data_IF_368450503536
#
_entry.id   IF_368450503536
#
_cell.length_a   1.000
_cell.length_b   1.000
_cell.length_c   1.000
_cell.angle_alpha   90.00
_cell.angle_beta   90.00
_cell.angle_gamma   90.00
#
_symmetry.space_group_name_H-M   'P 1'
#
loop_
_entity.id
_entity.type
_entity.pdbx_description
1 polymer ?
#
# COMPACT_ATOMS: atom_id res chain seq x y z
N UNK A 1 -27.47 13.87 -7.65
CA UNK A 1 -27.22 13.12 -6.22
C UNK A 1 -26.53 13.68 -5.33
N UNK A 2 -26.57 13.72 -3.96
CA UNK A 2 -25.60 14.67 -3.15
C UNK A 2 -24.76 13.37 -2.50
N UNK A 3 -23.77 13.81 -1.38
CA UNK A 3 -23.18 12.49 -0.97
C UNK A 3 -23.55 11.76 -0.10
N UNK A 4 -24.51 12.58 0.76
CA UNK A 4 -25.43 12.41 1.81
C UNK A 4 -26.53 11.22 0.80
N UNK A 5 -26.72 11.36 0.02
CA UNK A 5 -27.57 10.45 -0.52
C UNK A 5 -27.23 9.00 -1.10
N UNK A 6 -25.76 9.00 -1.21
CA UNK A 6 -24.70 7.93 -1.48
C UNK A 6 -24.38 7.07 -0.19
N UNK A 7 -24.05 7.85 0.89
CA UNK A 7 -24.02 7.26 2.57
C UNK A 7 -24.76 6.51 2.65
N UNK A 8 -26.43 7.06 2.64
CA UNK A 8 -27.23 6.47 2.76
C UNK A 8 -27.54 5.02 2.05
N UNK A 9 -27.60 4.78 0.96
CA UNK A 9 -27.72 3.75 0.26
C UNK A 9 -26.43 2.75 0.66
N UNK A 10 -25.56 3.15 0.89
CA UNK A 10 -24.65 2.36 1.25
C UNK A 10 -24.44 1.74 2.54
N UNK A 11 -25.13 2.91 3.16
CA UNK A 11 -25.28 1.85 5.21
C UNK A 11 -26.29 1.40 4.92
N UNK A 12 -27.46 1.49 3.85
CA UNK A 12 -28.75 0.27 3.89
C UNK A 12 -28.01 -1.35 3.09
N UNK A 13 -27.48 -1.33 2.13
CA UNK A 13 -26.66 -1.84 1.61
C UNK A 13 -25.91 -2.90 2.73
N UNK A 14 -25.05 -1.75 3.80
CA UNK A 14 -24.60 -2.82 4.33
C UNK A 14 -25.25 -3.41 5.43
N UNK A 15 -26.55 -3.18 5.90
CA UNK A 15 -27.30 -3.51 7.20
C UNK A 15 -28.10 -4.44 5.86
N UNK A 16 -28.21 -4.74 5.05
CA UNK A 16 -28.89 -5.76 4.41
C UNK A 16 -28.02 -6.68 3.74
N UNK A 17 -26.55 -6.68 4.10
CA UNK A 17 -25.49 -7.92 3.73
C UNK A 17 -25.05 -7.78 2.42
N UNK A 18 -25.34 -6.71 1.58
CA UNK A 18 -24.94 -6.67 0.11
C UNK A 18 -23.90 -5.85 0.08
N UNK A 19 -23.16 -5.31 0.94
CA UNK A 19 -21.74 -4.96 0.93
C UNK A 19 -21.35 -5.08 1.98
N UNK A 20 -19.72 -5.58 2.57
CA UNK A 20 -19.03 -4.82 3.35
C UNK A 20 -18.19 -3.31 3.38
N UNK A 21 -18.36 -3.42 4.67
CA UNK A 21 -17.74 -2.07 5.10
C UNK A 21 -16.09 -2.66 5.55
N UNK A 22 -15.12 -1.89 5.03
CA UNK A 22 -13.61 -2.29 5.39
C UNK A 22 -13.14 -0.70 6.58
N UNK A 23 -12.85 -1.37 7.36
CA UNK A 23 -12.03 -0.01 8.47
C UNK A 23 -10.78 0.19 8.38
N UNK A 24 -10.32 0.73 6.77
CA UNK A 24 -9.00 0.75 7.05
C UNK A 24 -7.58 1.73 7.22
N UNK A 25 -8.41 3.23 7.48
CA UNK A 25 -7.97 4.22 8.07
C UNK A 25 -9.24 5.07 8.85
N UNK A 26 -8.79 5.53 9.65
CA UNK A 26 -9.70 6.47 10.17
C UNK A 26 -10.72 7.65 9.86
N UNK A 27 -9.98 8.40 8.19
CA UNK A 27 -10.56 9.36 7.51
C UNK A 27 -11.44 8.86 6.50
N UNK A 28 -11.90 7.15 5.79
CA UNK A 28 -12.40 7.17 4.88
C UNK A 28 -12.82 5.39 5.07
N UNK A 29 -14.33 5.24 4.96
CA UNK A 29 -14.46 4.31 5.21
C UNK A 29 -14.78 3.38 3.40
N UNK A 30 -13.96 2.58 3.25
CA UNK A 30 -14.21 1.29 2.00
C UNK A 30 -14.90 0.47 2.07
N UNK A 31 -15.98 0.31 1.09
CA UNK A 31 -17.07 -0.50 0.99
C UNK A 31 -16.81 -1.47 -0.19
N UNK A 32 -16.72 -2.87 0.01
CA UNK A 32 -16.93 -4.02 -0.33
C UNK A 32 -18.34 -4.90 -0.88
N UNK A 33 -18.19 -4.44 -2.24
CA UNK A 33 -19.55 -5.49 -2.72
C UNK A 33 -19.36 -6.66 -2.87
N UNK A 34 -18.02 -7.54 -2.20
CA UNK A 34 -18.38 -8.72 -2.55
C UNK A 34 -18.31 -9.09 -0.70
N UNK A 35 -19.20 -10.26 -0.66
CA UNK A 35 -20.10 -10.19 0.87
C UNK A 35 -19.63 -11.81 1.31
N UNK A 36 -18.82 -12.96 0.10
CA UNK A 36 -17.69 -13.72 0.75
C UNK A 36 -17.02 -13.87 1.55
N UNK A 37 -16.66 -15.06 2.57
CA UNK A 37 -15.83 -14.70 3.63
C UNK A 37 -14.43 -14.53 2.83
N UNK A 38 -13.70 -13.39 2.61
CA UNK A 38 -12.01 -13.41 2.36
C UNK A 38 -11.57 -12.44 2.88
N UNK A 39 -10.71 -12.35 2.85
CA UNK A 39 -8.98 -11.31 3.53
C UNK A 39 -8.92 -9.99 2.07
N UNK A 40 -8.27 -9.63 3.27
CA UNK A 40 -7.72 -8.10 2.40
C UNK A 40 -6.04 -8.18 2.24
N UNK A 41 -4.85 -7.60 1.57
CA UNK A 41 -4.05 -7.39 1.17
C UNK A 41 -4.25 -5.85 1.31
N UNK A 42 -3.90 -4.72 1.53
CA UNK A 42 -3.62 -3.55 2.30
C UNK A 42 -2.24 -3.19 2.21
N UNK A 43 -1.82 -2.19 0.95
CA UNK A 43 -0.93 -1.27 1.01
C UNK A 43 -0.51 0.06 2.25
N UNK A 44 -0.01 0.03 2.70
CA UNK A 44 0.47 1.35 3.88
C UNK A 44 0.33 2.66 3.14
N UNK A 45 1.08 2.22 1.99
CA UNK A 45 1.67 3.91 1.39
C UNK A 45 0.73 4.15 0.33
N UNK A 46 -0.46 3.30 -0.65
CA UNK A 46 -1.14 3.70 -1.39
C UNK A 46 -2.11 3.53 -1.20
N UNK A 47 -3.09 2.79 -0.22
CA UNK A 47 -3.92 2.36 0.05
C UNK A 47 -4.60 1.22 -0.82
N UNK A 48 -3.63 0.86 -1.35
CA UNK A 48 -4.53 -0.17 -2.80
C UNK A 48 -4.95 -1.56 -1.99
N UNK A 49 -5.78 -2.00 -2.19
CA UNK A 49 -6.60 -3.25 -1.56
C UNK A 49 -6.93 -4.59 -2.61
N UNK A 50 -5.89 -5.45 -1.98
CA UNK A 50 -5.95 -7.03 -2.55
C UNK A 50 -6.84 -8.15 -2.49
N UNK A 51 -7.44 -8.79 -2.83
CA UNK A 51 -8.64 -9.68 -2.46
C UNK A 51 -7.45 -10.95 -2.13
N UNK A 52 -7.84 -11.44 -1.18
CA UNK A 52 -7.18 -13.28 -0.89
C UNK A 52 -7.84 -14.12 -0.40
N UNK A 53 -8.24 -14.86 -1.48
CA UNK A 53 -9.21 -15.99 -1.77
C UNK A 53 -8.52 -16.85 -0.81
N UNK A 54 -7.72 -17.29 -0.48
CA UNK A 54 -6.91 -18.09 0.99
C UNK A 54 -7.76 -18.27 2.20
N UNK A 55 -8.57 -19.79 2.44
CA UNK A 55 -8.55 -19.54 3.85
C UNK A 55 -7.83 -19.64 4.86
N UNK A 56 -8.08 -18.58 5.98
CA UNK A 56 -7.31 -18.96 7.21
C UNK A 56 -7.72 -19.20 8.31
N UNK A 57 -7.87 -20.37 8.43
CA UNK A 57 -7.86 -20.67 10.01
C UNK A 57 -7.21 -20.61 11.57
N UNK A 58 -7.82 -19.26 11.95
CA UNK A 58 -7.10 -18.45 13.01
C UNK A 58 -8.23 -19.04 14.23
N UNK A 59 -7.68 -19.71 15.29
CA UNK A 59 -9.22 -19.73 16.00
C UNK A 59 -8.29 -18.71 17.28
N UNK A 60 -9.00 -18.31 18.18
CA UNK A 60 -8.30 -17.86 19.22
C UNK A 60 -8.96 -18.97 20.50
N UNK A 61 -7.40 -19.29 20.87
CA UNK A 61 -7.40 -19.84 22.48
C UNK A 61 -8.18 -20.24 23.37
N UNK A 62 -8.88 -21.62 23.98
CA UNK A 62 -9.95 -21.76 24.74
C UNK A 62 -9.71 -20.41 26.02
N UNK A 63 -8.78 -20.80 26.35
CA UNK A 63 -8.62 -19.61 27.54
C UNK A 63 -9.08 -18.51 27.33
N UNK A 64 -8.39 -18.07 26.02
CA UNK A 64 -8.26 -16.56 25.96
C UNK A 64 -10.46 -16.15 25.54
N UNK A 65 -10.48 -17.14 25.07
CA UNK A 65 -12.16 -16.53 24.58
C UNK A 65 -13.05 -16.28 25.65
N UNK A 66 -12.80 -16.04 27.08
CA UNK A 66 -13.83 -15.02 27.96
C UNK A 66 -14.84 -15.40 28.17
N UNK A 67 -15.26 -16.79 27.44
CA UNK A 67 -16.37 -16.85 27.60
C UNK A 67 -17.54 -16.68 26.36
N UNK A 68 -16.50 -15.75 25.26
CA UNK A 68 -17.19 -15.28 24.08
C UNK A 68 -18.08 -16.45 22.96
N UNK A 69 -19.21 -16.76 22.70
CA UNK A 69 -19.08 -17.09 21.61
C UNK A 69 -18.78 -17.00 20.04
N UNK A 70 -17.73 -16.97 19.78
CA UNK A 70 -16.65 -16.68 18.42
C UNK A 70 -17.90 -16.98 17.36
N UNK A 71 -18.16 -15.92 16.33
CA UNK A 71 -18.89 -16.41 15.16
C UNK A 71 -18.26 -16.36 14.01
N UNK A 72 -17.22 -15.82 14.26
CA UNK A 72 -16.42 -15.83 12.79
C UNK A 72 -14.89 -14.45 13.23
N UNK A 73 -14.05 -14.54 11.86
CA UNK A 73 -13.04 -13.59 12.01
C UNK A 73 -12.94 -13.03 10.82
N UNK A 74 -11.97 -12.06 10.72
CA UNK A 74 -11.49 -11.12 9.57
C UNK A 74 -10.24 -10.61 9.70
N UNK A 75 -9.87 -11.30 8.41
CA UNK A 75 -8.25 -10.92 8.66
C UNK A 75 -7.70 -10.26 7.71
N UNK A 76 -6.73 -8.80 8.08
CA UNK A 76 -6.02 -7.81 7.27
C UNK A 76 -5.04 -8.18 7.11
N UNK A 77 -4.25 -8.08 6.38
CA UNK A 77 -2.22 -8.03 6.01
C UNK A 77 -2.78 -7.03 5.22
N UNK A 78 -0.91 -6.40 5.98
CA UNK A 78 -0.58 -4.92 5.57
C UNK A 78 0.91 -4.96 5.49
N UNK A 79 1.09 -4.48 3.92
CA UNK A 79 2.55 -4.32 3.76
C UNK A 79 2.29 -3.10 2.25
N UNK A 80 3.53 -3.44 1.51
CA UNK A 80 3.48 -1.71 0.92
C UNK A 80 3.75 -2.98 -0.54
N UNK A 81 2.86 -2.32 -1.76
CA UNK A 81 3.02 -2.88 -2.87
C UNK A 81 4.12 -2.56 -3.63
N UNK A 82 4.29 -3.52 -4.80
CA UNK A 82 5.19 -3.60 -5.65
C UNK A 82 5.13 -2.27 -6.39
N UNK A 83 4.33 -1.71 -7.11
CA UNK A 83 4.23 0.02 -7.24
C UNK A 83 4.71 1.01 -6.34
N UNK A 84 4.46 0.96 -5.01
CA UNK A 84 5.19 1.50 -4.11
C UNK A 84 6.13 1.09 -3.37
N UNK A 85 6.97 0.10 -3.85
CA UNK A 85 8.26 -0.28 -3.74
C UNK A 85 9.32 0.12 -4.47
N UNK A 86 8.61 -0.03 -5.80
CA UNK A 86 9.21 0.56 -6.77
C UNK A 86 9.09 1.87 -7.26
N UNK A 87 8.43 2.42 -6.61
CA UNK A 87 7.63 4.34 -6.26
C UNK A 87 9.33 4.61 -5.35
N UNK A 88 9.25 3.77 -4.26
CA UNK A 88 10.63 3.98 -3.10
C UNK A 88 11.51 3.31 -3.94
N UNK A 89 12.22 2.74 -4.64
CA UNK A 89 12.53 1.83 -5.17
C UNK A 89 13.72 3.32 -6.13
N UNK A 90 14.54 3.10 -5.52
CA UNK A 90 15.63 4.03 -5.92
C UNK A 90 15.78 3.45 -7.35
N UNK A 91 15.57 4.71 -8.16
CA UNK A 91 16.24 4.83 -9.74
C UNK A 91 17.42 5.17 -9.45
N UNK A 92 18.57 4.20 -9.00
CA UNK A 92 19.76 4.48 -8.79
C UNK A 92 20.38 5.02 -10.42
N UNK A 93 20.83 6.04 -10.25
CA UNK A 93 21.62 6.47 -12.19
C UNK A 93 22.78 6.21 -11.73
N UNK A 94 23.47 5.77 -12.94
CA UNK A 94 25.11 6.49 -13.02
C UNK A 94 25.00 7.37 -13.40
N UNK A 95 25.50 8.40 -12.56
CA UNK A 95 26.20 9.82 -13.75
C UNK A 95 27.77 9.81 -14.04
N UNK A 96 27.76 10.07 -15.06
CA UNK A 96 29.16 10.22 -15.83
C UNK A 96 29.67 11.37 -15.49
N UNK A 97 30.80 12.14 -15.38
CA UNK A 97 31.53 13.09 -15.35
C UNK A 97 31.70 12.98 -17.16
N UNK A 98 31.99 14.55 -17.77
CA UNK A 98 32.00 14.69 -18.84
C UNK A 98 33.54 15.19 -19.40
N UNK A 99 33.97 15.62 -18.02
CA UNK A 99 35.22 16.67 -17.80
C UNK A 99 36.51 15.18 -17.61
N UNK A 100 36.06 14.25 -16.43
CA UNK A 100 37.26 13.59 -16.03
C UNK A 100 36.95 12.20 -15.78
N UNK A 101 35.22 11.87 -16.52
CA UNK A 101 35.25 10.45 -16.71
C UNK A 101 34.56 9.79 -15.48
N UNK A 102 34.88 10.25 -14.54
CA UNK A 102 33.97 9.72 -12.99
C UNK A 102 32.82 9.44 -12.84
N UNK A 103 32.57 8.22 -12.66
CA UNK A 103 31.11 7.57 -12.21
C UNK A 103 30.86 7.84 -10.86
N UNK A 104 29.39 8.09 -10.65
CA UNK A 104 29.04 8.01 -9.47
C UNK A 104 26.92 7.64 -9.40
N UNK A 105 27.09 6.76 -8.64
CA UNK A 105 26.14 5.84 -8.44
C UNK A 105 25.51 7.02 -7.48
N UNK A 106 23.97 7.34 -8.14
CA UNK A 106 22.66 7.96 -7.12
C UNK A 106 21.67 8.54 -7.16
N UNK A 107 20.77 8.59 -6.72
CA UNK A 107 19.62 9.43 -6.90
C UNK A 107 19.12 10.54 -7.34
N UNK A 108 20.05 11.44 -7.20
CA UNK A 108 20.12 12.53 -7.71
C UNK A 108 21.13 13.20 -8.54
N UNK A 109 21.39 13.77 -9.56
CA UNK A 109 22.58 14.17 -10.37
C UNK A 109 23.34 15.30 -9.69
N UNK A 110 24.89 14.55 -9.38
CA UNK A 110 25.41 15.36 -8.39
C UNK A 110 25.59 16.77 -9.08
N UNK A 111 25.79 18.35 -8.08
CA UNK A 111 26.04 19.28 -8.55
C UNK A 111 27.69 19.08 -9.17
N UNK A 112 28.51 18.59 -8.32
CA UNK A 112 29.83 18.71 -8.24
C UNK A 112 30.41 17.50 -8.83
N UNK A 113 31.41 17.47 -9.47
CA UNK A 113 31.74 16.24 -9.67
C UNK A 113 32.88 15.76 -8.21
N UNK A 114 32.45 14.49 -8.00
CA UNK A 114 33.35 14.17 -6.42
C UNK A 114 35.23 13.92 -6.90
N UNK A 115 35.68 13.97 -8.50
CA UNK A 115 36.72 13.72 -8.58
C UNK A 115 37.79 15.15 -8.83
N UNK A 116 37.36 15.65 -9.79
CA UNK A 116 37.51 16.76 -10.41
C UNK A 116 36.98 18.49 -10.08
N UNK A 117 35.90 18.35 -9.14
CA UNK A 117 35.02 19.24 -8.35
C UNK A 117 34.54 20.33 -9.42
N UNK A 118 34.52 20.19 -10.78
CA UNK A 118 33.81 20.62 -12.05
C UNK A 118 32.13 20.59 -11.44
N UNK A 119 31.37 21.70 -11.48
CA UNK A 119 30.02 21.77 -12.03
C UNK A 119 29.27 21.79 -12.76
N UNK A 120 28.21 21.11 -12.90
CA UNK A 120 26.80 20.94 -14.33
C UNK A 120 27.72 20.05 -15.38
N UNK A 121 29.10 19.30 -15.08
CA UNK A 121 29.66 18.46 -16.04
C UNK A 121 29.42 17.05 -15.66
N UNK A 122 28.08 16.71 -14.73
CA UNK A 122 28.03 15.07 -14.34
C UNK A 122 26.64 14.87 -15.26
N UNK A 123 26.56 13.87 -16.45
CA UNK A 123 25.42 13.46 -17.63
C UNK A 123 24.71 11.94 -16.89
N UNK A 124 24.05 11.89 -17.19
CA UNK A 124 23.42 10.66 -16.56
C UNK A 124 23.81 9.00 -18.00
N UNK A 125 23.97 8.37 -17.52
CA UNK A 125 24.98 7.19 -18.17
C UNK A 125 23.33 6.21 -18.63
N UNK A 126 23.32 5.85 -19.75
CA UNK A 126 21.78 5.25 -20.22
C UNK A 126 21.95 4.04 -20.11
#
# INVERSE_FOLDING_TARGET
MSLATVYNTLEALKRRGGVLELTIDSERKHYDPNTAPHHHLICLKCKKIVDVHKDFRINIPVDQKQGFKVTGNHIEFYGICPECIKKGGINMAVFKCESCGATKEGRCKPKKCPKCGDTGTMKKEE
#
